data_IF_862702885732
#
_entry.id   IF_862702885732
#
_cell.length_a   1.000
_cell.length_b   1.000
_cell.length_c   1.000
_cell.angle_alpha   90.00
_cell.angle_beta   90.00
_cell.angle_gamma   90.00
#
_symmetry.space_group_name_H-M   'P 1'
#
loop_
_entity.id
_entity.type
_entity.pdbx_description
1 polymer ?
#
# COMPACT_ATOMS: atom_id res chain seq x y z
N UNK A 1 -7.51 -77.37 -9.37
CA UNK A 1 -7.23 -76.49 -7.80
C UNK A 1 -6.62 -75.20 -8.20
N UNK A 2 -7.12 -74.42 -8.43
CA UNK A 2 -6.70 -72.92 -8.51
C UNK A 2 -7.25 -72.55 -7.16
N UNK A 3 -6.03 -72.04 -6.10
CA UNK A 3 -6.26 -71.25 -5.09
C UNK A 3 -6.94 -69.94 -4.84
N UNK A 4 -7.93 -70.24 -4.53
CA UNK A 4 -9.15 -68.80 -4.12
C UNK A 4 -8.17 -67.93 -3.36
N UNK A 5 -7.25 -68.09 -3.02
CA UNK A 5 -6.28 -67.50 -2.11
C UNK A 5 -5.21 -66.04 -2.81
N UNK A 6 -5.03 -66.38 -3.97
CA UNK A 6 -4.45 -65.74 -4.61
C UNK A 6 -4.95 -64.63 -5.72
N UNK A 7 -6.63 -64.33 -5.34
CA UNK A 7 -7.03 -63.56 -5.94
C UNK A 7 -7.43 -62.41 -5.19
N UNK A 8 -7.86 -63.05 -3.48
CA UNK A 8 -7.97 -62.05 -2.86
C UNK A 8 -7.05 -61.24 -2.36
N UNK A 9 -5.69 -61.42 -2.64
CA UNK A 9 -4.29 -60.69 -2.11
C UNK A 9 -4.18 -59.55 -3.36
N UNK A 10 -4.66 -60.02 -4.37
CA UNK A 10 -3.91 -59.42 -5.84
C UNK A 10 -5.16 -58.28 -5.94
N UNK A 11 -6.26 -58.10 -5.82
CA UNK A 11 -7.42 -57.22 -5.59
C UNK A 11 -7.30 -56.37 -4.45
N UNK A 12 -6.44 -56.49 -3.49
CA UNK A 12 -6.56 -55.69 -2.05
C UNK A 12 -4.93 -55.03 -2.56
N UNK A 13 -4.04 -55.24 -2.90
CA UNK A 13 -3.38 -54.47 -3.36
C UNK A 13 -3.20 -53.73 -4.49
N UNK A 14 -4.03 -54.07 -5.32
CA UNK A 14 -4.22 -52.83 -6.35
C UNK A 14 -5.66 -52.10 -6.28
N UNK A 15 -6.26 -52.29 -4.97
CA UNK A 15 -7.36 -51.15 -4.66
C UNK A 15 -6.51 -50.23 -3.23
N UNK A 16 -5.50 -50.77 -2.84
CA UNK A 16 -4.54 -50.19 -1.67
C UNK A 16 -3.34 -49.33 -2.46
N UNK A 17 -3.20 -49.70 -4.04
CA UNK A 17 -2.58 -48.80 -4.90
C UNK A 17 -2.98 -47.51 -5.57
N UNK A 18 -4.47 -48.19 -6.06
CA UNK A 18 -5.17 -46.81 -6.60
C UNK A 18 -5.76 -45.73 -5.32
N UNK A 19 -5.88 -46.37 -4.34
CA UNK A 19 -6.45 -45.14 -3.08
C UNK A 19 -5.25 -44.44 -2.69
N UNK A 20 -4.03 -44.54 -2.62
CA UNK A 20 -3.26 -43.81 -2.52
C UNK A 20 -2.46 -42.87 -3.98
N UNK A 21 -3.09 -43.24 -5.01
CA UNK A 21 -2.80 -42.05 -6.24
C UNK A 21 -3.77 -40.85 -6.28
N UNK A 22 -4.81 -40.82 -5.56
CA UNK A 22 -6.14 -39.64 -5.97
C UNK A 22 -5.18 -38.69 -4.51
N UNK A 23 -5.01 -38.36 -3.65
CA UNK A 23 -4.76 -37.91 -2.88
C UNK A 23 -3.93 -36.23 -2.75
N UNK A 24 -2.72 -36.18 -3.42
CA UNK A 24 -2.26 -35.12 -3.57
C UNK A 24 -2.61 -33.94 -4.33
N UNK A 25 -3.88 -33.81 -4.34
CA UNK A 25 -4.82 -32.43 -5.16
C UNK A 25 -4.86 -31.20 -4.11
N UNK A 26 -5.15 -31.29 -2.88
CA UNK A 26 -6.15 -30.60 -1.87
C UNK A 26 -5.03 -29.66 -1.77
N UNK A 27 -4.11 -29.47 -1.10
CA UNK A 27 -2.84 -28.13 -1.08
C UNK A 27 -2.70 -27.73 -1.76
N UNK A 28 -2.46 -28.27 -2.95
CA UNK A 28 -2.33 -27.01 -4.09
C UNK A 28 -2.99 -26.13 -4.62
N UNK A 29 -4.46 -26.52 -4.97
CA UNK A 29 -5.53 -25.45 -4.85
C UNK A 29 -5.89 -24.56 -3.76
N UNK A 30 -5.79 -24.84 -2.40
CA UNK A 30 -5.33 -24.26 -1.37
C UNK A 30 -4.64 -22.71 -1.13
N UNK A 31 -2.64 -23.20 -1.81
CA UNK A 31 -2.63 -22.16 -1.71
C UNK A 31 -2.64 -21.29 -3.26
N UNK A 32 -2.61 -21.57 -4.00
CA UNK A 32 -3.40 -20.90 -4.89
C UNK A 32 -4.19 -19.67 -4.97
N UNK A 33 -5.23 -20.17 -3.88
CA UNK A 33 -6.32 -19.24 -3.63
C UNK A 33 -5.72 -18.41 -2.87
N UNK A 34 -4.94 -19.09 -1.77
CA UNK A 34 -4.30 -17.68 -0.63
C UNK A 34 -3.37 -16.85 -1.39
N UNK A 35 -2.32 -17.18 -2.47
CA UNK A 35 -1.28 -16.39 -3.56
C UNK A 35 -2.81 -15.40 -4.26
N UNK A 36 -3.61 -15.96 -4.91
CA UNK A 36 -4.77 -14.88 -5.21
C UNK A 36 -5.14 -13.83 -4.38
N UNK A 37 -5.40 -14.01 -3.00
CA UNK A 37 -6.34 -13.24 -2.32
C UNK A 37 -5.00 -12.46 -1.93
N UNK A 38 -3.45 -12.66 -1.64
CA UNK A 38 -2.47 -11.72 -1.12
C UNK A 38 -2.36 -10.77 -2.58
N UNK A 39 -2.12 -11.35 -3.47
CA UNK A 39 -1.98 -10.71 -5.05
C UNK A 39 -2.80 -9.41 -4.83
N UNK A 40 -3.87 -9.46 -4.36
CA UNK A 40 -5.23 -8.77 -4.51
C UNK A 40 -4.99 -7.69 -3.62
N UNK A 41 -4.67 -8.12 -2.09
CA UNK A 41 -4.14 -6.98 -1.22
C UNK A 41 -2.97 -6.39 -1.80
N UNK A 42 -2.22 -6.90 -2.24
CA UNK A 42 -1.34 -6.09 -3.00
C UNK A 42 -1.19 -5.09 -3.92
N UNK A 43 -1.90 -5.27 -5.16
CA UNK A 43 -2.30 -4.75 -5.37
C UNK A 43 -3.31 -3.16 -5.05
N UNK A 44 -3.97 -3.27 -3.73
CA UNK A 44 -4.92 -2.38 -3.03
C UNK A 44 -3.70 -1.50 -2.34
N UNK A 45 -2.92 -1.98 -1.82
CA UNK A 45 -1.25 -1.09 -1.22
C UNK A 45 -0.52 -0.58 -2.23
N UNK A 46 -0.54 -1.16 -3.21
CA UNK A 46 0.39 0.17 -4.14
C UNK A 46 -0.60 0.80 -4.63
N UNK A 47 -1.97 0.64 -5.19
CA UNK A 47 -2.81 1.89 -5.56
C UNK A 47 -2.85 2.95 -4.13
N UNK A 48 -2.60 2.42 -2.93
CA UNK A 48 -3.03 3.33 -1.96
C UNK A 48 -1.73 4.34 -1.56
N UNK A 49 -0.69 3.22 -1.90
CA UNK A 49 0.56 4.09 -1.92
C UNK A 49 1.28 4.83 -3.05
N UNK A 50 0.71 4.79 -3.98
CA UNK A 50 0.66 5.42 -5.27
C UNK A 50 0.25 6.95 -4.99
N UNK A 51 -1.55 6.53 -4.20
CA UNK A 51 -2.70 7.68 -3.94
C UNK A 51 -1.65 8.36 -3.22
N UNK A 52 -1.26 7.89 -2.04
CA UNK A 52 -0.50 8.67 -0.67
C UNK A 52 0.69 9.63 -1.34
N UNK A 53 1.36 9.45 -2.16
CA UNK A 53 2.71 9.87 -2.78
C UNK A 53 2.14 11.10 -3.75
N UNK A 54 1.20 10.63 -4.28
CA UNK A 54 0.60 11.82 -5.64
C UNK A 54 0.04 12.71 -4.63
N UNK A 55 -0.40 12.78 -3.84
CA UNK A 55 -1.13 13.54 -1.97
C UNK A 55 -0.15 14.42 -1.63
N UNK A 56 0.94 13.90 -1.68
CA UNK A 56 2.19 14.14 -0.97
C UNK A 56 3.24 15.42 -1.46
N UNK A 57 2.68 14.85 -2.61
CA UNK A 57 3.87 16.16 -3.90
C UNK A 57 2.91 17.21 -4.05
N UNK A 58 1.34 17.23 -3.82
CA UNK A 58 0.46 18.06 -4.36
C UNK A 58 0.71 19.45 -2.64
N UNK A 59 0.24 18.39 -1.52
CA UNK A 59 0.39 19.16 -0.59
C UNK A 59 2.46 19.74 -0.30
N UNK A 60 3.47 19.18 -0.70
CA UNK A 60 4.37 19.63 -0.69
C UNK A 60 4.37 21.10 -2.08
N UNK A 61 3.62 21.61 -2.55
CA UNK A 61 3.80 22.42 -4.10
C UNK A 61 2.91 23.44 -3.36
N UNK A 62 1.63 23.08 -2.56
CA UNK A 62 0.93 23.95 -1.89
C UNK A 62 1.52 24.72 -1.07
N UNK A 63 2.35 23.93 0.09
CA UNK A 63 3.39 25.06 1.08
C UNK A 63 4.39 25.85 0.71
N UNK A 64 5.17 25.23 -0.97
CA UNK A 64 6.01 25.86 -1.95
C UNK A 64 5.25 26.98 -2.11
N UNK A 65 4.43 27.14 -2.64
CA UNK A 65 3.42 28.13 -2.77
C UNK A 65 3.22 29.53 -1.71
N UNK A 66 3.18 28.87 -0.41
CA UNK A 66 2.78 29.58 0.77
C UNK A 66 4.15 29.97 1.20
N UNK A 67 5.12 29.68 0.67
CA UNK A 67 6.36 30.12 0.93
C UNK A 67 7.01 31.19 0.50
N UNK A 68 6.70 30.87 -0.91
CA UNK A 68 6.99 31.49 -2.02
C UNK A 68 5.85 33.01 -2.11
N UNK A 69 4.94 33.03 -1.54
CA UNK A 69 3.64 33.99 -2.12
C UNK A 69 4.55 35.49 -1.58
N UNK A 70 3.82 36.36 -2.22
CA UNK A 70 4.91 37.72 -2.49
C UNK A 70 4.63 38.13 -1.16
N UNK A 71 5.23 38.64 -0.55
CA UNK A 71 5.65 39.46 0.48
C UNK A 71 3.92 40.58 0.66
N UNK A 72 3.33 40.63 1.58
CA UNK A 72 2.33 41.78 1.77
C UNK A 72 2.78 42.65 1.32
N UNK A 73 2.55 43.44 0.40
CA UNK A 73 3.12 44.82 -0.45
C UNK A 73 4.21 45.51 1.28
N UNK A 74 4.86 45.70 0.72
CA UNK A 74 5.79 46.99 1.56
C UNK A 74 5.07 47.97 0.81
N UNK A 75 4.53 49.12 2.08
CA UNK A 75 3.30 50.34 1.83
C UNK A 75 4.32 50.98 0.61
N UNK A 76 3.55 51.47 -0.10
CA UNK A 76 3.87 52.22 -1.37
C UNK A 76 4.08 53.76 -0.34
N UNK A 77 5.39 54.41 -0.65
CA UNK A 77 5.83 55.27 -0.40
C UNK A 77 4.87 56.58 -1.11
N UNK A 78 4.17 56.75 -0.03
CA UNK A 78 2.85 57.48 -0.27
C UNK A 78 3.22 58.67 -1.44
N UNK A 79 2.59 58.08 -2.95
CA UNK A 79 2.52 59.26 -3.42
C UNK A 79 1.15 58.74 -4.86
N UNK A 80 0.69 57.47 -4.53
CA UNK A 80 -0.30 56.95 -5.17
C UNK A 80 -1.89 57.03 -5.07
N UNK A 81 -2.82 58.44 -5.39
CA UNK A 81 -4.05 57.99 -5.69
C UNK A 81 -5.30 56.78 -5.78
N UNK A 82 -5.26 56.48 -4.26
CA UNK A 82 -6.87 56.18 -4.43
C UNK A 82 -6.62 53.91 -4.38
N UNK A 83 -5.55 53.83 -3.99
CA UNK A 83 -6.41 52.47 -3.64
C UNK A 83 -6.09 52.31 -1.76
N UNK A 84 -7.22 51.37 -1.65
CA UNK A 84 -7.25 51.44 -0.05
C UNK A 84 -6.17 50.77 0.77
N UNK A 85 -5.14 51.37 1.22
CA UNK A 85 -4.32 50.60 1.91
C UNK A 85 -5.18 49.70 3.29
N UNK A 86 -4.60 48.10 2.85
CA UNK A 86 -5.16 47.12 4.24
C UNK A 86 -5.43 47.84 5.34
N UNK A 87 -6.13 47.52 6.14
CA UNK A 87 -5.69 47.69 7.68
C UNK A 87 -4.99 46.82 8.00
N UNK A 88 -4.07 47.55 8.97
CA UNK A 88 -3.10 46.64 9.12
C UNK A 88 -3.26 45.79 10.12
N UNK A 89 -3.92 45.40 10.98
CA UNK A 89 -4.81 44.34 11.56
C UNK A 89 -5.32 42.95 10.31
N UNK A 90 -5.50 43.49 9.37
CA UNK A 90 -5.93 42.68 8.36
C UNK A 90 -4.85 42.21 7.73
N UNK A 91 -3.62 42.65 7.65
CA UNK A 91 -1.97 42.66 7.44
C UNK A 91 -1.96 41.60 8.31
N UNK A 92 -1.79 41.63 9.34
CA UNK A 92 -1.25 41.11 10.20
C UNK A 92 -1.68 39.70 10.37
N UNK A 93 -3.18 39.83 10.31
CA UNK A 93 -3.97 38.41 10.17
C UNK A 93 -3.96 37.60 8.81
N UNK A 94 -3.41 38.35 8.04
CA UNK A 94 -2.97 37.32 7.01
C UNK A 94 -1.58 36.71 6.91
N UNK A 95 -0.97 37.90 7.44
CA UNK A 95 0.54 36.96 8.06
C UNK A 95 0.50 35.82 8.93
N UNK A 96 -0.40 35.91 9.95
CA UNK A 96 -0.82 34.55 10.99
C UNK A 96 -1.33 33.49 10.18
N UNK A 97 -2.62 33.85 9.67
CA UNK A 97 -3.17 32.47 8.41
C UNK A 97 -2.05 32.14 7.45
N UNK A 98 -1.56 32.64 6.91
CA UNK A 98 0.06 32.09 6.51
C UNK A 98 0.69 31.35 7.05
N UNK A 99 1.29 31.49 8.24
CA UNK A 99 1.90 30.83 8.97
C UNK A 99 1.11 29.54 9.48
N UNK A 100 -0.31 29.63 9.85
CA UNK A 100 -1.19 28.83 10.17
C UNK A 100 -1.13 27.51 9.10
N UNK A 101 -1.41 28.03 7.86
CA UNK A 101 -1.36 27.39 6.60
C UNK A 101 0.15 26.46 6.04
N UNK A 102 0.96 27.07 6.46
CA UNK A 102 2.42 26.13 6.40
C UNK A 102 2.67 25.21 7.28
N UNK A 103 2.20 25.61 8.34
CA UNK A 103 2.61 24.69 10.17
C UNK A 103 1.33 23.29 9.45
N UNK A 104 0.38 23.51 9.11
CA UNK A 104 -0.73 22.54 8.79
C UNK A 104 -0.05 21.91 7.60
N UNK A 105 0.24 21.97 6.49
CA UNK A 105 0.75 21.88 5.37
C UNK A 105 2.07 20.55 6.38
N UNK A 106 2.83 21.33 6.97
CA UNK A 106 3.98 20.45 7.22
C UNK A 106 3.54 19.41 7.85
N UNK A 107 2.59 19.45 8.58
CA UNK A 107 2.00 18.01 9.53
C UNK A 107 1.28 17.48 8.39
N UNK A 108 0.72 17.24 7.35
CA UNK A 108 0.06 17.00 6.50
C UNK A 108 1.15 15.77 5.85
N UNK A 109 1.93 16.77 5.47
CA UNK A 109 3.24 16.15 4.67
C UNK A 109 3.98 14.91 5.75
N UNK A 110 4.12 15.06 7.28
CA UNK A 110 4.50 14.48 8.54
C UNK A 110 3.62 12.79 8.05
N UNK A 111 2.72 13.09 8.12
CA UNK A 111 1.28 12.08 8.37
C UNK A 111 1.65 11.46 6.45
N UNK A 112 1.71 12.00 5.83
CA UNK A 112 1.72 11.03 4.36
C UNK A 112 3.00 10.26 4.39
N UNK A 113 3.87 11.18 4.63
CA UNK A 113 5.18 10.32 5.03
C UNK A 113 4.91 9.05 5.51
N UNK A 114 4.64 8.90 6.21
CA UNK A 114 4.73 7.84 7.84
C UNK A 114 3.21 7.05 7.01
N UNK A 115 3.03 7.34 6.83
CA UNK A 115 1.66 6.53 5.72
C UNK A 115 2.03 5.79 4.78
N UNK A 116 3.17 6.24 3.67
CA UNK A 116 3.58 5.34 2.88
C UNK A 116 4.32 4.69 3.30
N UNK A 117 5.80 5.09 3.86
CA UNK A 117 6.19 4.05 4.66
C UNK A 117 5.70 2.87 5.44
N UNK A 118 4.61 2.70 6.36
CA UNK A 118 3.69 1.82 6.34
C UNK A 118 3.28 1.17 5.29
N UNK A 119 2.64 1.43 4.55
CA UNK A 119 2.10 0.97 3.14
C UNK A 119 3.43 0.20 2.63
N UNK A 120 4.86 0.66 2.12
CA UNK A 120 5.55 0.00 1.86
C UNK A 120 6.06 -1.07 2.02
N UNK A 121 6.38 -0.94 3.61
CA UNK A 121 6.35 -2.52 5.15
C UNK A 121 5.57 -3.56 5.01
N UNK A 122 4.06 -3.14 4.69
CA UNK A 122 2.87 -4.11 4.37
C UNK A 122 3.19 -4.71 3.10
N UNK A 123 3.87 -3.73 1.89
CA UNK A 123 3.46 -4.55 0.41
C UNK A 123 5.11 -5.15 0.51
N UNK A 124 5.79 -5.03 1.54
CA UNK A 124 7.50 -6.24 1.23
C UNK A 124 6.92 -7.30 2.29
N UNK A 125 6.00 -7.21 3.01
CA UNK A 125 4.96 -8.63 3.99
C UNK A 125 4.51 -9.16 3.03
N UNK A 126 3.62 -8.25 2.39
CA UNK A 126 2.74 -9.27 1.39
C UNK A 126 3.60 -9.93 0.03
N UNK A 127 4.01 -9.54 -0.07
CA UNK A 127 5.56 -9.79 -1.33
C UNK A 127 6.31 -11.62 -0.64
N UNK A 128 6.50 -10.93 0.57
CA UNK A 128 7.45 -12.25 1.54
C UNK A 128 6.65 -13.07 1.34
N UNK A 129 5.11 -13.03 1.86
CA UNK A 129 4.34 -14.12 1.84
C UNK A 129 4.15 -14.94 0.82
N UNK A 130 3.34 -14.44 -0.04
CA UNK A 130 3.40 -14.58 -1.75
C UNK A 130 4.33 -15.54 -2.10
N UNK A 131 6.33 -15.18 -2.05
CA UNK A 131 7.00 -16.27 -1.95
C UNK A 131 7.16 -17.33 -1.58
N UNK A 132 6.95 -17.11 -0.13
CA UNK A 132 6.57 -18.36 0.77
C UNK A 132 5.94 -19.47 0.23
N UNK A 133 4.70 -18.80 0.02
CA UNK A 133 3.34 -20.11 -0.44
C UNK A 133 3.83 -20.54 -1.87
N UNK A 134 4.43 -19.72 -3.00
CA UNK A 134 5.09 -20.33 -4.27
C UNK A 134 6.29 -21.57 -4.08
N UNK A 135 7.42 -21.34 -2.38
CA UNK A 135 8.05 -22.93 -2.37
C UNK A 135 7.82 -23.99 -1.58
N UNK A 136 6.67 -23.67 -0.86
CA UNK A 136 6.06 -24.82 -0.24
C UNK A 136 5.93 -25.65 -0.92
N UNK A 137 5.26 -25.55 -2.10
CA UNK A 137 4.77 -26.89 -3.32
C UNK A 137 6.44 -27.46 -3.64
N UNK A 138 7.45 -27.20 -3.64
CA UNK A 138 8.67 -27.46 -4.27
C UNK A 138 9.42 -28.22 -3.12
N UNK A 139 9.31 -28.06 -1.80
CA UNK A 139 10.01 -28.85 -0.61
C UNK A 139 8.96 -30.02 -0.04
N UNK A 140 7.71 -30.06 -0.60
CA UNK A 140 7.37 -31.67 -0.32
C UNK A 140 7.08 -32.66 -1.40
N UNK A 141 8.28 -32.82 -1.58
CA UNK A 141 8.47 -33.83 -3.34
C UNK A 141 10.16 -34.48 -2.52
N UNK A 142 10.77 -34.34 -1.93
CA UNK A 142 11.77 -34.86 -1.59
C UNK A 142 11.55 -35.95 -0.31
#
# INVERSE_FOLDING_TARGET
MIREGDLAVRLCVVTTLWILLVFPFGVKAENEQQISELERALMRVQQDAQATYQQFLMIQELRRNEMQGEPLADFPDGTVESVPIPKYEEMMRQKQNRKDRIEQYTADLDRLYARFRALEEERQLLMEQINQLERQPAESGL
#
